data_IF_440751088431
#
_entry.id   IF_440751088431
#
_cell.length_a   1.000
_cell.length_b   1.000
_cell.length_c   1.000
_cell.angle_alpha   90.00
_cell.angle_beta   90.00
_cell.angle_gamma   90.00
#
_symmetry.space_group_name_H-M   'P 1'
#
loop_
_entity.id
_entity.type
_entity.pdbx_description
1 polymer ?
#
# COMPACT_ATOMS: atom_id res chain seq x y z
N UNK A 1 28.78 -18.01 -4.09
CA UNK A 1 28.12 -17.05 -3.50
C UNK A 1 28.21 -15.44 -3.48
N UNK A 2 27.91 -14.38 -3.68
CA UNK A 2 27.91 -13.18 -3.35
C UNK A 2 26.99 -12.57 -2.42
N UNK A 3 28.16 -11.47 -1.78
CA UNK A 3 27.46 -11.10 -0.63
C UNK A 3 26.82 -9.20 -1.18
N UNK A 4 26.31 -9.66 -0.72
CA UNK A 4 24.89 -8.28 -1.52
C UNK A 4 24.73 -6.83 -0.58
N UNK A 5 24.76 -7.36 0.56
CA UNK A 5 24.98 -5.91 1.74
C UNK A 5 25.83 -6.61 2.89
N UNK A 6 26.70 -6.17 3.09
CA UNK A 6 27.07 -6.51 4.02
C UNK A 6 27.21 -6.05 5.43
N UNK A 7 26.85 -4.86 5.83
CA UNK A 7 25.85 -4.63 7.37
C UNK A 7 24.57 -4.16 7.06
N UNK A 8 23.31 -4.99 7.20
CA UNK A 8 22.41 -5.40 7.17
C UNK A 8 21.86 -4.11 8.24
N UNK A 9 22.44 -4.42 9.32
CA UNK A 9 21.87 -3.27 10.53
C UNK A 9 22.06 -1.63 10.10
N UNK A 10 23.37 -1.49 9.96
CA UNK A 10 23.94 -0.04 9.70
C UNK A 10 22.88 0.62 8.55
N UNK A 11 22.39 -0.73 7.57
CA UNK A 11 21.57 0.17 6.58
C UNK A 11 20.06 0.65 7.28
N UNK A 12 19.94 -0.42 8.01
CA UNK A 12 18.42 -0.12 8.80
C UNK A 12 18.87 1.53 10.04
N UNK A 13 19.45 1.36 10.49
CA UNK A 13 19.85 2.35 11.62
C UNK A 13 19.83 3.49 10.44
N UNK A 14 20.28 3.49 9.42
CA UNK A 14 20.76 4.83 8.00
C UNK A 14 19.06 5.10 7.75
N UNK A 15 17.99 4.09 7.56
CA UNK A 15 16.59 4.28 7.11
C UNK A 15 15.87 4.89 8.16
N UNK A 16 16.05 4.76 9.38
CA UNK A 16 15.57 4.88 10.74
C UNK A 16 15.42 6.30 11.59
N UNK A 17 17.07 6.67 11.25
CA UNK A 17 17.64 7.78 11.99
C UNK A 17 16.68 9.12 11.55
N UNK A 18 16.16 9.58 12.83
CA UNK A 18 15.81 10.87 12.81
C UNK A 18 16.25 11.80 13.80
N UNK A 19 17.97 12.23 13.25
CA UNK A 19 18.43 13.12 13.52
C UNK A 19 18.78 13.97 12.75
N UNK A 20 18.90 15.21 13.60
CA UNK A 20 19.59 16.80 13.17
C UNK A 20 20.24 16.55 12.27
N UNK A 21 21.65 15.89 12.49
CA UNK A 21 22.58 15.60 11.94
C UNK A 21 22.45 15.11 10.71
N UNK A 22 21.30 14.14 10.59
CA UNK A 22 21.52 13.59 9.38
C UNK A 22 21.61 13.61 8.25
N UNK A 23 21.97 13.79 7.04
CA UNK A 23 22.03 14.46 5.41
C UNK A 23 21.27 14.44 4.95
N UNK A 24 20.15 13.60 5.54
CA UNK A 24 18.79 13.45 5.19
C UNK A 24 18.19 13.83 6.09
N UNK A 25 18.09 15.50 7.15
CA UNK A 25 17.75 16.17 7.75
C UNK A 25 16.96 17.33 7.00
N UNK A 26 17.97 17.56 6.03
CA UNK A 26 17.97 18.77 4.97
C UNK A 26 17.20 18.12 3.45
N UNK A 27 16.62 17.37 3.80
CA UNK A 27 15.84 16.31 2.03
C UNK A 27 14.87 16.80 2.67
N UNK A 28 14.04 16.56 1.57
CA UNK A 28 12.57 17.02 1.43
C UNK A 28 11.63 15.72 1.70
N UNK A 29 10.98 16.27 2.74
CA UNK A 29 9.93 15.08 3.44
C UNK A 29 9.56 13.89 2.17
N UNK A 30 8.95 13.98 0.90
CA UNK A 30 8.90 13.08 -0.17
C UNK A 30 10.31 12.50 -0.34
N UNK A 31 11.51 12.44 -0.03
CA UNK A 31 12.39 11.23 -0.48
C UNK A 31 13.33 11.24 1.20
N UNK A 32 12.27 10.61 2.58
CA UNK A 32 12.75 10.02 3.10
C UNK A 32 11.82 8.90 3.46
N UNK A 33 12.20 7.73 4.77
CA UNK A 33 11.09 6.72 4.69
C UNK A 33 10.33 7.56 6.42
N UNK A 34 9.18 7.17 6.57
CA UNK A 34 8.40 7.87 7.73
C UNK A 34 8.02 6.94 8.37
N UNK A 35 7.89 6.67 9.79
CA UNK A 35 6.60 5.84 10.67
C UNK A 35 5.76 6.75 10.19
N UNK A 36 4.42 5.02 10.77
CA UNK A 36 3.28 5.38 10.52
C UNK A 36 2.44 6.37 11.46
N UNK A 37 2.82 6.72 12.20
CA UNK A 37 2.07 8.08 12.77
C UNK A 37 2.54 9.59 12.35
N UNK A 38 3.57 9.93 11.71
CA UNK A 38 4.10 10.55 10.85
C UNK A 38 3.02 10.64 9.43
N UNK A 39 3.13 9.13 8.57
CA UNK A 39 2.12 9.01 7.95
C UNK A 39 0.59 9.68 8.38
N UNK A 40 0.17 8.67 9.40
CA UNK A 40 -0.97 9.36 9.53
C UNK A 40 -1.20 10.92 9.91
N UNK A 41 -0.21 11.70 10.68
CA UNK A 41 -0.35 13.33 10.91
C UNK A 41 -0.42 13.69 9.00
N UNK A 42 0.61 12.95 8.40
CA UNK A 42 0.65 13.79 7.08
C UNK A 42 -0.51 13.72 6.61
N UNK A 43 -1.52 12.59 6.29
CA UNK A 43 -2.86 12.10 5.91
C UNK A 43 -3.29 12.60 6.10
N UNK A 44 -3.89 13.36 7.40
CA UNK A 44 -4.92 14.55 8.16
C UNK A 44 -4.44 15.95 7.78
N UNK A 45 -2.88 16.28 7.81
CA UNK A 45 -2.43 17.79 7.39
C UNK A 45 -2.64 17.85 6.18
N UNK A 46 -2.16 16.99 4.98
CA UNK A 46 -2.66 16.83 3.58
C UNK A 46 -3.85 17.64 2.87
N UNK A 47 -5.25 16.61 3.70
CA UNK A 47 -6.17 16.75 3.75
C UNK A 47 -7.32 18.37 4.12
N UNK A 48 -6.09 18.57 4.98
CA UNK A 48 -6.84 20.22 5.39
C UNK A 48 -6.39 21.35 4.75
N UNK A 49 -5.11 21.01 4.44
CA UNK A 49 -4.76 22.20 3.51
C UNK A 49 -4.86 22.37 1.94
N UNK A 50 -5.39 21.16 1.94
CA UNK A 50 -6.01 20.97 0.40
C UNK A 50 -7.59 20.32 0.22
N UNK A 51 -8.65 20.68 0.95
CA UNK A 51 -9.63 20.42 1.11
C UNK A 51 -10.90 20.81 -0.31
N UNK A 52 -9.92 21.13 -1.33
CA UNK A 52 -10.41 21.43 -2.69
C UNK A 52 -10.18 20.33 -3.19
N UNK A 53 -9.26 19.84 -2.95
CA UNK A 53 -9.06 18.15 -3.87
C UNK A 53 -9.08 17.05 -3.54
N UNK A 54 -8.77 17.13 -2.01
CA UNK A 54 -8.24 15.83 -1.06
C UNK A 54 -9.45 15.30 0.10
N UNK A 55 -10.16 14.27 -0.25
CA UNK A 55 -10.49 13.69 0.72
C UNK A 55 -10.39 12.55 1.80
N UNK A 56 -10.54 12.59 2.49
CA UNK A 56 -10.07 11.59 3.90
C UNK A 56 -11.21 10.36 4.05
N UNK A 57 -11.53 9.11 3.38
CA UNK A 57 -11.53 8.61 3.87
C UNK A 57 -11.62 6.80 4.70
N UNK A 58 -12.33 6.83 5.91
CA UNK A 58 -12.06 5.95 6.65
C UNK A 58 -12.63 4.58 6.14
N UNK A 59 -12.10 3.45 5.57
CA UNK A 59 -12.49 2.41 5.30
C UNK A 59 -12.92 0.95 5.93
N UNK A 60 -11.75 1.13 7.01
CA UNK A 60 -11.98 -0.14 8.22
C UNK A 60 -11.06 0.31 9.18
N UNK A 61 -10.62 -0.87 9.69
CA UNK A 61 -9.45 -0.48 10.62
C UNK A 61 -8.93 -2.40 10.56
N UNK A 62 -7.91 -2.22 10.97
CA UNK A 62 -6.97 -3.61 10.84
C UNK A 62 -7.28 -4.28 12.06
N UNK A 63 -6.02 -5.54 12.15
CA UNK A 63 -6.75 -6.49 13.39
C UNK A 63 -6.26 -5.85 14.86
N UNK A 64 -5.19 -4.88 14.88
CA UNK A 64 -4.53 -3.97 15.83
C UNK A 64 -4.90 -2.39 16.55
N UNK A 65 -6.79 -2.78 15.44
CA UNK A 65 -7.44 -1.52 15.56
C UNK A 65 -6.32 -0.43 15.25
N UNK A 66 -6.12 -0.25 14.02
CA UNK A 66 -5.56 1.10 13.43
C UNK A 66 -6.43 1.50 12.14
N UNK A 67 -6.49 2.75 11.97
CA UNK A 67 -7.52 2.84 10.95
C UNK A 67 -6.76 2.76 9.39
N UNK A 68 -7.54 2.20 8.43
CA UNK A 68 -7.60 2.35 7.08
C UNK A 68 -8.06 3.91 6.41
N UNK A 69 -7.14 4.28 6.17
CA UNK A 69 -7.21 5.96 5.14
C UNK A 69 -7.10 5.26 4.21
N UNK A 70 -7.95 6.42 3.29
CA UNK A 70 -7.86 6.35 1.62
C UNK A 70 -8.50 8.12 1.31
N UNK A 71 -7.26 8.16 0.83
CA UNK A 71 -7.07 9.60 0.11
C UNK A 71 -7.64 9.51 -1.25
N UNK A 72 -8.84 10.22 -1.46
CA UNK A 72 -9.49 10.77 -2.52
C UNK A 72 -8.88 11.93 -3.11
N UNK A 73 -8.08 11.66 -4.09
CA UNK A 73 -8.19 13.10 -5.24
C UNK A 73 -9.03 13.58 -6.36
N UNK A 74 -9.99 14.90 -6.28
CA UNK A 74 -10.52 14.58 -7.59
C UNK A 74 -10.30 16.38 -7.42
N UNK A 75 -10.44 16.59 -9.11
CA UNK A 75 -11.15 17.81 -9.94
C UNK A 75 -12.01 18.12 -9.86
N UNK A 76 -12.67 18.08 -10.57
CA UNK A 76 -14.14 18.16 -11.41
C UNK A 76 -15.62 17.10 -10.79
N UNK A 77 -15.07 15.96 -9.78
CA UNK A 77 -15.89 15.08 -9.57
C UNK A 77 -16.62 14.24 -10.93
N UNK A 78 -15.25 13.75 -11.55
CA UNK A 78 -15.89 12.92 -12.76
C UNK A 78 -16.48 11.57 -12.28
N UNK A 79 -16.79 10.52 -13.16
CA UNK A 79 -17.58 9.71 -13.31
C UNK A 79 -17.05 7.94 -13.49
N UNK A 80 -15.61 8.20 -13.16
CA UNK A 80 -14.75 7.51 -13.12
C UNK A 80 -13.64 7.42 -12.37
N UNK A 81 -12.90 6.33 -12.16
CA UNK A 81 -12.02 6.26 -10.73
C UNK A 81 -10.81 4.90 -10.82
N UNK A 82 -9.92 5.99 -10.49
CA UNK A 82 -8.57 4.51 -10.45
C UNK A 82 -8.83 4.32 -8.83
N UNK A 83 -7.87 2.99 -8.53
CA UNK A 83 -7.45 2.55 -7.47
C UNK A 83 -5.60 2.20 -7.45
N UNK A 84 -5.02 3.33 -6.44
CA UNK A 84 -3.90 2.53 -6.01
C UNK A 84 -3.92 2.34 -4.44
N UNK A 85 -2.94 1.45 -4.33
CA UNK A 85 -2.81 0.91 -2.66
C UNK A 85 -0.93 0.66 -2.63
N UNK A 86 -0.52 0.85 -1.55
CA UNK A 86 0.66 1.22 -0.95
C UNK A 86 0.84 0.09 0.42
N UNK A 87 1.92 -0.56 0.44
CA UNK A 87 2.39 -1.65 1.54
C UNK A 87 1.44 -1.96 2.04
N UNK A 88 1.12 -3.27 1.43
CA UNK A 88 0.52 -4.02 1.57
C UNK A 88 1.53 -5.65 2.07
N UNK A 89 2.80 -5.52 1.63
CA UNK A 89 3.71 -5.93 2.15
C UNK A 89 4.50 -5.04 3.75
N UNK A 90 4.91 -5.30 4.74
CA UNK A 90 5.24 -4.44 5.29
C UNK A 90 6.74 -3.86 5.29
N UNK A 91 7.32 -4.44 4.90
CA UNK A 91 9.06 -4.09 4.33
C UNK A 91 9.42 -3.82 3.38
N UNK A 92 8.53 -3.09 2.30
CA UNK A 92 8.55 -2.69 1.41
C UNK A 92 8.44 -1.44 1.44
N UNK A 93 9.12 -0.31 2.05
CA UNK A 93 9.67 0.94 2.46
C UNK A 93 9.03 1.72 1.42
N UNK A 94 9.26 1.37 0.23
CA UNK A 94 9.43 2.85 -1.06
C UNK A 94 8.01 2.77 -1.42
N UNK A 95 7.28 1.05 -1.76
CA UNK A 95 5.63 1.51 -1.43
C UNK A 95 4.93 2.56 -1.06
N UNK A 96 4.85 2.61 0.06
CA UNK A 96 4.39 4.10 1.12
C UNK A 96 4.98 5.46 0.71
N UNK A 97 6.37 5.35 0.34
CA UNK A 97 6.68 6.65 0.00
C UNK A 97 6.14 7.24 -1.35
N UNK A 98 6.53 5.82 -1.97
CA UNK A 98 6.02 6.67 -3.50
C UNK A 98 4.15 7.19 -3.05
N UNK A 99 3.75 6.85 -2.74
CA UNK A 99 2.05 6.83 -2.40
C UNK A 99 1.94 8.17 -2.33
N UNK A 100 3.14 8.41 -0.54
CA UNK A 100 3.05 10.06 -0.42
C UNK A 100 3.04 10.44 -1.68
N UNK A 101 4.71 10.38 -1.90
CA UNK A 101 5.38 11.71 -3.51
C UNK A 101 4.44 11.50 -4.04
N UNK A 102 3.75 10.56 -5.17
CA UNK A 102 2.78 10.64 -5.62
C UNK A 102 1.20 11.41 -5.27
N UNK A 103 0.58 11.59 -4.33
CA UNK A 103 -0.31 12.56 -4.03
C UNK A 103 -0.03 13.76 -3.74
N UNK A 104 1.58 14.23 -3.16
CA UNK A 104 2.07 15.42 -3.23
C UNK A 104 2.19 15.97 -4.71
N UNK A 105 2.98 15.15 -5.52
CA UNK A 105 2.62 15.75 -7.12
C UNK A 105 1.49 15.63 -7.53
N UNK A 106 0.30 15.00 -7.66
CA UNK A 106 -0.76 15.69 -8.17
C UNK A 106 -1.39 17.20 -7.64
N UNK A 107 -0.91 16.96 -6.48
CA UNK A 107 -1.83 18.40 -5.61
C UNK A 107 -0.88 19.76 -6.53
N UNK A 108 0.66 19.88 -6.16
CA UNK A 108 1.46 20.05 -6.69
C UNK A 108 1.02 20.86 -8.32
N UNK A 109 0.87 19.61 -8.77
CA UNK A 109 1.10 19.77 -10.27
C UNK A 109 -0.40 19.63 -11.23
N UNK A 110 -1.33 19.68 -10.61
CA UNK A 110 -3.11 19.90 -10.54
C UNK A 110 -2.85 21.47 -10.97
N UNK A 111 -3.54 21.84 -12.31
CA UNK A 111 -3.83 23.26 -12.84
C UNK A 111 -2.57 24.21 -13.63
N UNK A 112 -1.38 23.06 -13.19
CA UNK A 112 0.10 23.30 -13.48
C UNK A 112 0.46 22.58 -14.78
N UNK A 113 0.83 21.37 -14.29
CA UNK A 113 0.71 20.34 -15.80
C UNK A 113 -0.57 20.22 -15.95
N UNK A 114 -0.90 20.16 -18.13
CA UNK A 114 -1.62 19.54 -18.56
C UNK A 114 -2.32 18.44 -18.45
N UNK A 115 -1.67 17.40 -18.50
CA UNK A 115 -1.87 16.04 -17.95
C UNK A 115 -2.44 15.60 -17.02
N UNK A 116 -1.97 15.81 -16.12
CA UNK A 116 -2.44 15.73 -14.37
C UNK A 116 -3.49 16.24 -14.28
N UNK A 117 -3.87 17.68 -14.48
CA UNK A 117 -4.99 18.11 -14.34
C UNK A 117 -6.26 17.46 -15.75
N UNK A 118 -5.90 17.40 -16.38
CA UNK A 118 -7.02 16.35 -17.50
C UNK A 118 -6.93 14.75 -16.86
N UNK A 119 -6.09 14.39 -16.57
CA UNK A 119 -6.59 13.25 -15.71
C UNK A 119 -7.42 13.64 -14.67
N UNK A 120 -7.24 14.47 -13.94
CA UNK A 120 -7.61 14.55 -12.38
C UNK A 120 -9.19 15.34 -12.36
N UNK A 121 -9.48 16.13 -13.77
CA UNK A 121 -10.63 16.29 -14.18
C UNK A 121 -11.39 15.04 -14.88
N UNK A 122 -10.90 14.20 -15.38
CA UNK A 122 -11.77 13.11 -15.72
C UNK A 122 -12.19 11.94 -14.78
N UNK A 123 -11.33 11.31 -14.04
CA UNK A 123 -10.62 10.40 -12.80
C UNK A 123 -10.94 10.48 -11.81
N UNK A 124 -11.36 10.23 -10.67
CA UNK A 124 -11.15 10.18 -9.07
C UNK A 124 -9.98 9.38 -9.05
N UNK A 125 -8.53 9.80 -8.15
CA UNK A 125 -8.13 8.99 -7.50
C UNK A 125 -7.96 8.31 -6.19
N UNK A 126 -8.66 7.21 -5.65
CA UNK A 126 -8.24 6.54 -4.60
C UNK A 126 -7.10 6.08 -4.12
N UNK A 127 -6.18 6.52 -3.11
CA UNK A 127 -5.00 6.34 -2.76
C UNK A 127 -5.01 5.75 -1.63
N UNK A 128 -4.71 4.31 -1.16
CA UNK A 128 -4.70 3.91 0.16
C UNK A 128 -2.93 4.01 0.39
N UNK A 129 -2.43 4.64 1.02
CA UNK A 129 -0.92 5.16 1.39
C UNK A 129 -0.24 3.73 2.00
N UNK A 130 -1.05 3.13 3.30
CA UNK A 130 -0.06 1.86 3.73
C UNK A 130 -1.88 1.00 4.09
N UNK A 131 -1.81 -0.24 3.39
CA UNK A 131 -2.74 -1.16 3.41
C UNK A 131 -2.20 -2.11 4.54
N UNK A 132 -0.95 -2.20 5.31
CA UNK A 132 -1.03 -3.49 6.59
C UNK A 132 -0.15 -2.46 7.48
N UNK A 133 -1.12 -1.60 7.74
CA UNK A 133 -0.23 -0.56 9.08
C UNK A 133 0.26 -1.31 10.25
N UNK A 134 -0.24 -2.59 10.66
CA UNK A 134 0.55 -3.30 11.96
C UNK A 134 1.35 -3.99 11.72
N UNK A 135 1.61 -4.45 9.97
CA UNK A 135 3.00 -5.17 9.80
C UNK A 135 4.23 -4.05 9.77
N UNK A 136 3.28 -2.73 8.80
CA UNK A 136 4.42 -1.96 8.79
C UNK A 136 4.90 -1.06 10.19
N UNK A 137 3.94 -0.89 11.03
CA UNK A 137 4.55 -0.37 12.21
C UNK A 137 5.77 -1.44 12.74
N UNK A 138 5.40 -2.62 12.73
CA UNK A 138 6.21 -3.43 13.23
C UNK A 138 7.37 -3.63 12.52
N UNK A 139 7.81 -3.37 11.37
CA UNK A 139 8.91 -3.21 10.72
C UNK A 139 9.90 -2.22 11.31
N UNK A 140 9.15 -1.25 11.83
CA UNK A 140 9.97 0.03 12.18
C UNK A 140 10.26 -0.21 13.76
N UNK A 141 9.55 -1.02 14.12
CA UNK A 141 10.10 -0.90 15.48
C UNK A 141 10.40 -2.42 16.51
N UNK A 142 10.08 -3.83 15.50
CA UNK A 142 10.72 -5.03 16.03
C UNK A 142 11.40 -6.00 14.99
N UNK A 143 11.00 -6.16 13.78
CA UNK A 143 11.43 -7.05 12.59
C UNK A 143 11.25 -6.27 11.14
N UNK A 144 12.51 -5.69 10.88
CA UNK A 144 12.38 -4.92 9.42
C UNK A 144 12.14 -5.84 8.59
N UNK A 145 12.58 -6.90 8.85
CA UNK A 145 12.13 -7.96 7.37
C UNK A 145 11.20 -8.73 7.30
N UNK A 146 9.95 -8.04 7.66
CA UNK A 146 8.67 -8.92 8.34
C UNK A 146 7.41 -8.08 6.90
N UNK A 147 7.12 -9.37 6.68
CA UNK A 147 5.97 -9.27 5.42
C UNK A 147 4.57 -9.05 5.69
N UNK A 148 4.07 -9.84 6.37
CA UNK A 148 2.80 -10.20 6.53
C UNK A 148 2.08 -9.00 7.73
N UNK A 149 0.66 -9.28 7.67
CA UNK A 149 -0.21 -8.69 8.58
C UNK A 149 0.53 -8.85 9.99
N UNK A 150 -0.30 -8.43 11.02
CA UNK A 150 0.06 -8.83 12.43
C UNK A 150 -1.36 -9.68 13.02
N UNK A 151 -2.30 -10.08 12.06
CA UNK A 151 -3.35 -11.22 13.08
C UNK A 151 -3.00 -12.32 13.95
N UNK A 152 -3.62 -12.06 14.72
CA UNK A 152 -3.35 -13.99 15.66
C UNK A 152 -4.88 -14.29 15.49
N UNK A 153 -4.89 -15.98 15.26
CA UNK A 153 -5.80 -17.11 15.81
C UNK A 153 -5.51 -18.14 16.51
N UNK A 154 -6.82 -18.01 17.47
CA UNK A 154 -6.29 -19.21 18.76
C UNK A 154 -5.80 -20.62 18.25
N UNK A 155 -5.43 -20.56 17.16
CA UNK A 155 -5.02 -22.43 16.97
C UNK A 155 -3.45 -22.26 16.27
N UNK A 156 -3.24 -21.10 16.10
CA UNK A 156 -2.01 -20.88 15.55
C UNK A 156 -0.50 -19.96 16.11
N UNK A 157 0.32 -21.04 16.76
CA UNK A 157 1.71 -20.03 17.11
C UNK A 157 1.97 -19.01 16.21
N UNK A 158 2.13 -19.40 15.13
CA UNK A 158 2.90 -18.11 14.29
C UNK A 158 1.61 -16.98 13.90
N UNK A 159 2.14 -15.77 13.12
CA UNK A 159 1.75 -14.76 13.37
C UNK A 159 1.28 -14.23 11.93
N UNK A 160 0.33 -13.51 11.39
CA UNK A 160 0.14 -12.78 10.33
C UNK A 160 -0.26 -13.61 9.10
N UNK A 161 -0.85 -13.01 8.12
CA UNK A 161 -1.13 -13.85 6.44
C UNK A 161 -0.70 -12.72 5.96
N UNK A 162 -0.39 -13.33 4.81
CA UNK A 162 0.37 -12.75 3.71
C UNK A 162 -1.52 -12.17 2.72
N UNK A 163 -1.30 -10.82 2.96
CA UNK A 163 -2.44 -10.01 2.32
C UNK A 163 -2.81 -10.16 1.04
N UNK A 164 -1.45 -10.32 0.44
CA UNK A 164 -2.19 -10.30 -1.02
C UNK A 164 -1.73 -12.13 -1.58
N UNK A 165 -2.24 -13.04 -0.95
CA UNK A 165 -2.84 -14.17 -1.06
C UNK A 165 -4.14 -14.67 -0.15
N UNK A 166 -4.54 -13.12 0.16
CA UNK A 166 -6.11 -13.69 0.97
C UNK A 166 -7.60 -12.84 0.42
N UNK A 167 -6.94 -12.38 -0.95
CA UNK A 167 -8.37 -11.88 -1.60
C UNK A 167 -8.54 -13.26 -2.29
N UNK A 168 -10.19 -13.49 -2.38
CA UNK A 168 -10.67 -13.75 -3.39
C UNK A 168 -10.57 -14.26 -4.95
N UNK A 169 -9.80 -14.88 -5.32
CA UNK A 169 -8.90 -14.92 -6.65
C UNK A 169 -8.39 -16.41 -6.37
N UNK A 170 -8.88 -17.39 -7.30
CA UNK A 170 -8.54 -18.75 -6.60
C UNK A 170 -7.57 -18.87 -5.77
N UNK A 171 -8.35 -18.68 -4.29
CA UNK A 171 -7.26 -18.38 -3.28
C UNK A 171 -7.00 -20.07 -2.78
N UNK A 172 -5.47 -19.48 -1.89
CA UNK A 172 -5.08 -20.52 -1.05
C UNK A 172 -4.88 -21.82 -1.84
N UNK A 173 -4.56 -21.77 -3.73
CA UNK A 173 -3.70 -22.36 -4.34
C UNK A 173 -2.48 -22.59 -4.89
N UNK A 174 -1.92 -22.11 -6.02
CA UNK A 174 -0.18 -22.27 -6.03
C UNK A 174 0.13 -20.77 -6.03
N UNK A 175 1.31 -20.80 -5.32
CA UNK A 175 2.26 -19.60 -5.35
C UNK A 175 1.67 -19.06 -3.85
N UNK A 176 0.74 -19.91 -2.74
CA UNK A 176 0.80 -19.53 -1.44
C UNK A 176 0.67 -21.00 -0.54
N UNK A 177 0.28 -20.97 0.31
CA UNK A 177 0.28 -21.79 1.50
C UNK A 177 -0.76 -21.61 2.78
N UNK A 178 -1.46 -22.83 2.67
CA UNK A 178 -2.10 -22.76 4.01
C UNK A 178 -1.49 -22.55 5.30
N UNK A 179 -0.20 -23.22 5.44
CA UNK A 179 0.19 -23.19 6.50
C UNK A 179 0.61 -21.97 7.51
N UNK A 180 0.29 -21.42 8.77
CA UNK A 180 0.45 -20.21 9.08
C UNK A 180 1.70 -19.33 9.69
N UNK A 181 3.05 -20.36 9.58
CA UNK A 181 4.53 -19.98 9.59
C UNK A 181 4.78 -19.58 8.46
N UNK A 182 4.03 -20.05 7.27
CA UNK A 182 5.00 -19.45 5.94
C UNK A 182 4.62 -18.09 5.54
N UNK A 183 5.86 -17.61 4.90
CA UNK A 183 5.59 -15.81 4.69
C UNK A 183 4.27 -16.10 3.54
N UNK A 184 3.63 -16.79 3.04
CA UNK A 184 2.88 -16.63 1.50
C UNK A 184 1.90 -17.49 2.70
N UNK A 185 1.14 -17.39 3.93
CA UNK A 185 -0.03 -17.93 4.25
C UNK A 185 -0.92 -17.31 3.88
N UNK A 186 -2.04 -17.71 3.02
CA UNK A 186 -3.43 -17.31 2.41
C UNK A 186 -4.55 -17.01 3.55
N UNK A 187 -4.20 -16.85 4.99
CA UNK A 187 -5.00 -16.91 6.17
C UNK A 187 -5.74 -18.09 6.44
N UNK A 188 -7.03 -18.00 7.07
CA UNK A 188 -7.76 -19.33 7.15
C UNK A 188 -8.91 -19.46 6.29
N UNK A 189 -9.44 -18.34 5.48
CA UNK A 189 -10.69 -18.14 4.39
C UNK A 189 -9.97 -16.75 3.62
N UNK A 190 -10.57 -16.57 2.30
CA UNK A 190 -10.59 -15.52 1.72
C UNK A 190 -11.11 -14.36 2.31
N UNK A 191 -10.51 -12.60 2.37
CA UNK A 191 -10.62 -11.58 3.27
C UNK A 191 -11.06 -12.29 4.40
N UNK A 192 -10.08 -13.24 5.21
CA UNK A 192 -10.49 -13.03 6.59
C UNK A 192 -9.29 -11.87 7.40
N UNK A 193 -8.51 -11.35 6.40
CA UNK A 193 -7.86 -10.02 7.27
C UNK A 193 -8.75 -8.56 7.20
N UNK A 194 -8.91 -8.23 8.26
CA UNK A 194 -9.65 -7.07 8.41
C UNK A 194 -9.19 -5.97 7.28
N UNK A 195 -7.96 -5.95 6.82
CA UNK A 195 -7.00 -5.07 5.95
C UNK A 195 -7.87 -5.38 4.52
N UNK A 196 -7.70 -6.22 4.20
CA UNK A 196 -7.88 -7.24 2.67
C UNK A 196 -9.78 -7.18 2.35
N UNK A 197 -10.31 -7.26 3.85
CA UNK A 197 -11.64 -7.36 4.10
C UNK A 197 -12.43 -5.90 3.74
N UNK A 198 -11.94 -4.92 4.51
CA UNK A 198 -12.01 -3.05 4.58
C UNK A 198 -11.93 -2.78 2.43
N UNK A 199 -10.47 -3.21 2.15
CA UNK A 199 -10.24 -2.74 0.68
C UNK A 199 -11.64 -3.79 -0.59
N UNK A 200 -11.32 -5.01 -0.07
CA UNK A 200 -12.67 -5.47 -0.94
C UNK A 200 -13.86 -5.03 -0.59
N UNK A 201 -14.16 -5.23 0.24
CA UNK A 201 -16.00 -4.08 0.47
C UNK A 201 -15.77 -2.96 -0.17
N UNK A 202 -14.35 -1.79 -0.24
CA UNK A 202 -14.64 -0.20 -0.89
C UNK A 202 -14.58 -0.94 -1.85
N UNK A 203 -14.18 -1.24 -2.87
CA UNK A 203 -13.49 -1.58 -3.81
C UNK A 203 -15.13 -1.78 -4.60
N UNK A 204 -15.92 -3.19 -4.21
CA UNK A 204 -17.00 -3.89 -4.95
C UNK A 204 -18.48 -2.48 -4.40
N UNK A 205 -18.10 -1.46 -3.73
CA UNK A 205 -19.04 -0.32 -3.08
C UNK A 205 -19.20 0.37 -4.77
N UNK A 206 -17.67 0.47 -4.98
CA UNK A 206 -17.50 1.53 -6.55
C UNK A 206 -17.36 0.75 -7.49
N UNK A 207 -17.57 -0.51 -7.77
CA UNK A 207 -16.88 -1.42 -9.12
C UNK A 207 -17.86 -0.49 -10.26
N UNK A 208 -18.43 0.00 -10.50
CA UNK A 208 -19.09 0.73 -11.36
C UNK A 208 -18.38 1.59 -11.76
N UNK A 209 -17.71 2.75 -11.15
CA UNK A 209 -16.87 3.97 -11.31
C UNK A 209 -15.81 3.29 -11.86
N UNK A 210 -15.00 2.05 -10.91
CA UNK A 210 -13.34 1.58 -11.19
C UNK A 210 -13.37 1.32 -12.13
N UNK A 211 -11.95 1.60 -13.20
CA UNK A 211 -11.23 1.49 -14.53
C UNK A 211 -10.19 0.90 -14.18
N UNK A 212 -9.26 1.20 -13.36
CA UNK A 212 -8.20 0.79 -12.78
C UNK A 212 -7.79 0.45 -11.49
N UNK A 213 -6.55 -0.60 -11.35
CA UNK A 213 -6.39 -0.83 -9.74
C UNK A 213 -4.58 -1.38 -10.01
N UNK A 214 -4.23 -0.26 -9.77
CA UNK A 214 -2.54 -0.59 -9.22
C UNK A 214 -2.19 -0.80 -7.33
N UNK A 215 -1.50 -1.73 -7.61
CA UNK A 215 -0.62 -2.30 -6.42
C UNK A 215 0.69 -1.77 -6.76
N UNK A 216 1.19 -1.15 -5.60
CA UNK A 216 2.41 -0.89 -5.20
C UNK A 216 3.91 -1.97 -4.68
N UNK A 217 4.55 -2.28 -5.40
CA UNK A 217 5.23 -3.19 -4.80
C UNK A 217 6.81 -2.97 -4.66
N UNK A 218 7.54 -4.04 -3.82
CA UNK A 218 8.92 -3.78 -4.40
C UNK A 218 9.62 -5.34 -3.63
N UNK A 219 10.83 -5.51 -4.45
CA UNK A 219 11.86 -5.25 -5.47
C UNK A 219 11.36 -5.78 -6.79
N UNK A 220 12.37 -5.19 -7.77
CA UNK A 220 12.24 -6.02 -9.51
C UNK A 220 12.48 -5.38 -10.08
N UNK A 221 11.91 -4.24 -10.22
CA UNK A 221 11.80 -3.27 -11.26
C UNK A 221 11.14 -4.10 -12.09
N UNK A 222 9.49 -4.44 -11.89
CA UNK A 222 8.55 -5.53 -12.95
C UNK A 222 7.20 -4.62 -13.03
N UNK A 223 6.98 -4.37 -14.26
CA UNK A 223 5.26 -4.35 -14.30
C UNK A 223 4.61 -5.36 -14.58
N UNK A 224 3.43 -5.93 -13.68
CA UNK A 224 3.10 -7.50 -13.74
C UNK A 224 1.67 -7.31 -13.90
N UNK A 225 0.97 -7.99 -14.87
CA UNK A 225 -0.71 -7.86 -14.80
C UNK A 225 -1.40 -9.16 -14.67
N UNK A 226 -2.33 -9.33 -14.14
CA UNK A 226 -3.42 -10.57 -14.39
C UNK A 226 -2.93 -11.73 -15.60
N UNK A 227 -2.60 -12.80 -15.35
CA UNK A 227 -2.73 -13.78 -13.94
C UNK A 227 -2.14 -14.01 -13.79
N UNK A 228 -1.74 -14.07 -12.25
CA UNK A 228 -0.27 -14.60 -11.32
C UNK A 228 -1.18 -15.44 -10.79
N UNK A 229 -2.44 -16.12 -10.79
CA UNK A 229 -2.64 -17.95 -10.43
C UNK A 229 -2.59 -18.66 -11.15
N UNK A 230 -2.52 -18.67 -12.50
CA UNK A 230 -2.68 -19.51 -13.41
C UNK A 230 -1.44 -19.31 -14.77
N UNK A 231 -1.26 -20.05 -15.54
CA UNK A 231 -0.07 -19.67 -16.43
C UNK A 231 -1.25 -19.18 -17.95
N UNK A 232 -2.54 -19.19 -17.47
CA UNK A 232 -3.43 -18.74 -18.86
C UNK A 232 -2.92 -17.00 -19.42
N UNK A 233 -3.40 -16.85 -20.64
CA UNK A 233 -3.02 -15.52 -20.45
C UNK A 233 -4.71 -15.15 -20.09
N UNK A 234 -4.87 -13.91 -19.98
CA UNK A 234 -5.64 -12.73 -19.81
C UNK A 234 -6.18 -12.75 -20.91
N UNK A 235 -7.56 -12.41 -21.23
CA UNK A 235 -8.09 -12.53 -22.54
C UNK A 235 -8.08 -11.10 -23.71
N UNK A 236 -7.73 -9.86 -22.62
CA UNK A 236 -6.73 -8.64 -23.17
C UNK A 236 -5.71 -8.59 -22.70
N UNK A 237 -4.59 -9.55 -22.85
CA UNK A 237 -2.97 -9.79 -22.40
C UNK A 237 -1.87 -9.30 -23.42
N UNK A 238 -2.66 -9.17 -24.74
CA UNK A 238 -1.92 -7.93 -25.68
C UNK A 238 -2.21 -6.60 -26.08
N UNK A 239 -3.38 -6.28 -24.84
CA UNK A 239 -3.30 -4.82 -24.32
C UNK A 239 -2.66 -4.31 -23.14
N UNK A 240 -2.62 -5.41 -22.33
CA UNK A 240 -1.75 -5.42 -20.90
C UNK A 240 0.00 -4.84 -21.05
#
# INVERSE_FOLDING_TARGET
>A
FRVLLENVQELIDMQTKNDSNDPRSSVSFYERYHPLDEIYSWINKTAQDNPHLVRTILIGSTFEKRPLYVLKLSGRNPSRAMWMDCGIHAREWISPAFCLWFVQYVIQFYNTNPEITQILDNMDIYILPVLNPDGYLFTWTNNRMWRKNRSQYEDSDCIGADLNRNFDANWCTEGSSPRPCDETYCGPFPESESETKAVATFLRSKKHIMKLYISIHSYSQMLLFPYSYTYKQADNHNEL
#
